data_IF_039593752120
#
_entry.id   IF_039593752120
#
_cell.length_a   1.000
_cell.length_b   1.000
_cell.length_c   1.000
_cell.angle_alpha   90.00
_cell.angle_beta   90.00
_cell.angle_gamma   90.00
#
_symmetry.space_group_name_H-M   'P 1'
#
loop_
_entity.id
_entity.type
_entity.pdbx_description
1 polymer ?
#
# COMPACT_ATOMS: atom_id res chain seq x y z
N UNK A 1 -21.02 -10.80 11.30
CA UNK A 1 -21.71 -11.18 12.39
C UNK A 1 -22.06 -10.09 12.85
N UNK A 2 -23.60 -10.15 13.06
CA UNK A 2 -24.15 -9.43 13.72
C UNK A 2 -23.47 -8.79 14.60
N UNK A 3 -23.26 -9.87 15.62
CA UNK A 3 -22.42 -8.96 17.09
C UNK A 3 -21.78 -7.75 16.69
N UNK A 4 -20.44 -8.16 15.85
CA UNK A 4 -19.85 -6.99 15.26
C UNK A 4 -19.96 -5.74 14.71
N UNK A 5 -21.51 -6.00 13.95
CA UNK A 5 -22.04 -4.55 13.68
C UNK A 5 -22.67 -3.55 14.44
N UNK A 6 -23.17 -4.39 15.53
CA UNK A 6 -23.64 -3.57 17.14
C UNK A 6 -22.87 -2.80 17.89
N UNK A 7 -22.05 -3.84 17.71
CA UNK A 7 -20.83 -3.01 18.39
C UNK A 7 -20.06 -2.04 17.60
N UNK A 8 -19.96 -1.99 17.09
CA UNK A 8 -19.67 -0.39 15.94
C UNK A 8 -20.45 0.65 15.65
N UNK A 9 -21.69 0.37 15.92
CA UNK A 9 -22.77 1.49 16.03
C UNK A 9 -22.94 3.07 16.33
N UNK A 10 -21.78 2.89 17.18
CA UNK A 10 -21.27 4.54 18.14
C UNK A 10 -19.67 4.88 17.50
N UNK A 11 -19.64 4.26 16.08
CA UNK A 11 -18.24 4.92 15.60
C UNK A 11 -17.11 3.43 15.40
N UNK A 12 -15.98 4.05 14.94
CA UNK A 12 -15.13 2.85 14.75
C UNK A 12 -13.64 3.23 15.55
N UNK A 13 -13.27 2.16 16.00
CA UNK A 13 -11.97 2.16 16.83
C UNK A 13 -10.75 1.29 16.03
N UNK A 14 -10.71 1.49 14.52
CA UNK A 14 -9.22 0.27 13.85
C UNK A 14 -8.28 0.42 15.24
N UNK A 15 -7.44 -0.75 15.41
CA UNK A 15 -6.23 -1.26 16.13
C UNK A 15 -5.38 -0.35 14.93
N UNK A 16 -5.34 -0.59 13.47
CA UNK A 16 -4.13 -0.84 12.55
C UNK A 16 -5.01 -0.37 10.84
N UNK A 17 -4.11 0.64 10.24
CA UNK A 17 -4.32 1.43 9.05
C UNK A 17 -3.43 0.26 8.39
N UNK A 18 -4.70 -0.12 7.03
CA UNK A 18 -3.78 -1.08 6.02
C UNK A 18 -3.76 -0.77 4.76
N UNK A 19 -2.85 -0.11 4.52
CA UNK A 19 -2.46 0.07 2.69
C UNK A 19 -2.21 -1.19 1.70
N UNK A 20 -2.35 -1.01 0.66
CA UNK A 20 -2.95 -1.96 0.23
C UNK A 20 -3.33 -1.98 -1.30
N UNK A 21 -3.12 -2.93 -2.26
CA UNK A 21 -3.60 -3.15 -3.83
C UNK A 21 -4.95 -3.62 -3.50
N UNK A 22 -5.81 -2.91 -4.54
CA UNK A 22 -7.08 -3.24 -4.75
C UNK A 22 -7.42 -4.36 -5.70
N UNK A 23 -6.35 -5.08 -5.52
CA UNK A 23 -6.29 -6.99 -6.18
C UNK A 23 -7.03 -7.51 -5.42
N UNK A 24 -8.44 -8.53 -6.41
CA UNK A 24 -9.20 -8.76 -5.74
C UNK A 24 -8.73 -10.16 -4.88
N UNK A 25 -7.66 -10.84 -5.00
CA UNK A 25 -6.89 -11.35 -4.21
C UNK A 25 -5.87 -11.38 -2.80
N UNK A 26 -6.24 -10.06 -2.81
CA UNK A 26 -5.79 -9.27 -1.37
C UNK A 26 -6.96 -8.55 -0.52
N UNK A 27 -7.51 -10.01 0.42
CA UNK A 27 -8.59 -9.17 1.35
C UNK A 27 -7.83 -9.14 2.88
N UNK A 28 -7.75 -7.68 2.97
CA UNK A 28 -7.22 -7.49 4.77
C UNK A 28 -7.80 -8.22 5.77
N UNK A 29 -9.13 -8.21 5.86
CA UNK A 29 -9.91 -8.72 6.87
C UNK A 29 -9.26 -9.96 7.16
N UNK A 30 -9.32 -10.52 5.87
CA UNK A 30 -9.24 -12.25 5.56
C UNK A 30 -7.79 -12.76 6.06
N UNK A 31 -6.87 -12.07 5.28
CA UNK A 31 -5.19 -12.33 5.22
C UNK A 31 -4.88 -12.03 6.88
N UNK A 32 -5.56 -10.95 7.62
CA UNK A 32 -5.04 -10.87 9.16
C UNK A 32 -6.23 -11.45 10.26
N UNK A 33 -7.11 -12.23 9.60
CA UNK A 33 -8.07 -12.42 10.03
C UNK A 33 -8.77 -11.86 11.65
N UNK A 34 -9.34 -10.38 11.01
CA UNK A 34 -9.79 -9.62 11.70
C UNK A 34 -11.61 -9.35 11.27
N UNK A 35 -11.87 -8.67 11.70
CA UNK A 35 -13.28 -8.54 12.06
C UNK A 35 -13.92 -6.99 11.47
N UNK A 36 -14.80 -6.92 11.78
CA UNK A 36 -15.93 -5.53 11.08
C UNK A 36 -15.25 -4.42 12.58
N UNK A 37 -14.52 -3.06 11.94
CA UNK A 37 -14.37 -2.24 12.67
C UNK A 37 -12.56 -2.82 12.98
N UNK A 38 -12.30 -3.37 12.67
CA UNK A 38 -10.62 -4.08 13.41
C UNK A 38 -9.77 -2.84 12.56
N UNK A 39 -10.04 -2.71 11.05
CA UNK A 39 -8.94 -2.27 10.07
C UNK A 39 -9.29 -1.35 9.58
N UNK A 40 -8.59 -0.11 8.99
CA UNK A 40 -8.84 1.27 8.63
C UNK A 40 -8.04 0.55 7.37
N UNK A 41 -8.52 0.67 6.00
CA UNK A 41 -8.12 -0.45 4.91
C UNK A 41 -8.06 1.00 3.97
N UNK A 42 -7.20 1.53 3.41
CA UNK A 42 -6.62 2.29 2.07
C UNK A 42 -6.83 1.63 1.08
N UNK A 43 -7.16 1.51 -0.13
CA UNK A 43 -6.97 0.70 -1.06
C UNK A 43 -7.42 1.35 -2.34
N UNK A 44 -5.47 1.27 -3.47
CA UNK A 44 -5.90 1.82 -4.92
C UNK A 44 -5.27 0.59 -5.75
N UNK A 45 -5.45 1.23 -7.01
CA UNK A 45 -3.79 -0.35 -7.64
C UNK A 45 -2.73 0.03 -7.57
N UNK A 46 -2.40 -1.34 -7.14
CA UNK A 46 -0.76 -0.80 -6.81
C UNK A 46 -0.04 -0.38 -5.39
N UNK A 47 -1.10 -0.37 -4.25
CA UNK A 47 -1.18 0.63 -3.00
C UNK A 47 0.05 1.91 -2.91
N UNK A 48 -0.41 2.67 -3.79
CA UNK A 48 0.23 4.09 -4.24
C UNK A 48 -0.65 5.03 -3.17
N UNK A 49 0.41 5.68 -2.97
CA UNK A 49 0.22 7.22 -1.63
C UNK A 49 0.12 7.96 -2.56
N UNK A 50 -1.83 8.45 -2.49
CA UNK A 50 -1.80 9.83 -3.38
C UNK A 50 -2.43 10.90 -1.76
N UNK A 51 -2.03 12.20 -2.09
CA UNK A 51 -2.52 13.13 -1.25
C UNK A 51 -4.03 12.78 -0.47
N UNK A 52 -5.05 11.96 -1.38
CA UNK A 52 -6.35 11.53 -0.66
C UNK A 52 -6.09 10.10 0.45
N UNK A 53 -5.11 9.79 -0.27
CA UNK A 53 -4.51 8.49 0.66
C UNK A 53 -3.75 8.92 1.83
N UNK A 54 -3.27 9.93 2.01
CA UNK A 54 -2.27 10.35 2.92
C UNK A 54 -3.13 10.90 3.87
N UNK A 55 -4.43 11.70 3.41
CA UNK A 55 -5.17 12.51 4.34
C UNK A 55 -5.76 11.27 5.06
N UNK A 56 -6.00 10.01 4.82
CA UNK A 56 -6.77 9.12 5.21
C UNK A 56 -5.99 8.31 5.97
N UNK A 57 -4.68 8.12 6.02
CA UNK A 57 -3.78 7.93 6.99
C UNK A 57 -3.48 8.53 8.07
N UNK A 58 -3.21 9.99 8.03
CA UNK A 58 -3.93 10.71 9.09
C UNK A 58 -4.97 10.64 9.80
N UNK A 59 -5.86 10.69 9.22
CA UNK A 59 -7.09 10.92 9.63
C UNK A 59 -7.27 9.44 10.78
N UNK A 60 -6.61 8.24 10.01
CA UNK A 60 -6.88 7.30 11.24
C UNK A 60 -5.71 6.95 12.63
N UNK A 61 -4.57 8.02 12.10
CA UNK A 61 -3.78 8.26 13.05
C UNK A 61 -4.06 9.15 14.00
N UNK A 62 -4.70 10.27 13.70
CA UNK A 62 -5.00 11.55 14.40
C UNK A 62 -6.18 11.47 15.76
N UNK A 63 -7.58 10.96 14.75
CA UNK A 63 -8.98 11.12 14.99
C UNK A 63 -9.25 9.59 15.29
N UNK A 64 -8.92 8.41 14.80
CA UNK A 64 -8.96 7.09 15.32
C UNK A 64 -8.40 6.52 16.22
N UNK A 65 -7.04 7.70 16.75
CA UNK A 65 -6.14 6.84 17.70
C UNK A 65 -5.15 5.62 16.85
N UNK A 66 -5.11 5.09 15.71
CA UNK A 66 -4.64 3.92 15.24
C UNK A 66 -3.08 3.82 15.56
N UNK A 67 -2.77 2.80 15.80
CA UNK A 67 -1.44 2.70 16.44
C UNK A 67 -0.34 1.70 15.54
N UNK A 68 -1.08 0.69 14.38
CA UNK A 68 0.01 0.29 13.37
C UNK A 68 -0.63 0.81 12.16
N UNK A 69 0.26 1.49 11.47
CA UNK A 69 0.08 1.06 9.69
C UNK A 69 0.83 -0.16 9.00
N UNK A 70 0.17 -0.65 8.18
CA UNK A 70 0.55 -1.85 7.75
C UNK A 70 0.68 -1.29 6.13
N UNK A 71 2.05 -1.13 5.38
CA UNK A 71 1.58 -1.41 4.20
C UNK A 71 2.55 -2.53 3.05
N UNK A 72 1.20 -3.11 2.61
CA UNK A 72 1.16 -4.71 2.29
C UNK A 72 1.09 -4.60 0.70
N UNK A 73 2.12 -4.59 0.20
CA UNK A 73 2.06 -4.96 -1.38
C UNK A 73 2.05 -6.77 -1.61
N UNK A 74 2.07 -7.28 -2.66
CA UNK A 74 2.04 -8.32 -2.96
C UNK A 74 2.43 -8.78 -4.40
N UNK A 75 2.78 -10.23 -4.61
CA UNK A 75 3.31 -10.49 -6.18
C UNK A 75 2.00 -10.76 -7.04
N UNK A 76 2.66 -10.85 -8.50
CA UNK A 76 1.72 -10.64 -9.29
C UNK A 76 0.92 -9.14 -9.16
N UNK A 77 1.08 -8.41 -8.87
CA UNK A 77 0.27 -6.75 -8.77
C UNK A 77 0.39 -6.67 -10.26
N UNK A 78 -1.14 -6.50 -10.92
CA UNK A 78 -1.14 -6.00 -12.27
C UNK A 78 -0.06 -4.50 -12.46
N UNK A 79 -0.40 -3.65 -11.30
CA UNK A 79 -0.38 -2.11 -11.66
C UNK A 79 1.91 -2.12 -11.87
N UNK A 80 2.45 -3.14 -11.65
CA UNK A 80 3.70 -3.41 -11.14
C UNK A 80 3.89 -3.77 -13.30
N UNK A 81 3.04 -4.96 -13.13
CA UNK A 81 3.51 -5.69 -14.43
C UNK A 81 3.51 -5.16 -15.30
N UNK A 82 2.28 -3.79 -15.41
CA UNK A 82 2.05 -2.95 -16.39
C UNK A 82 3.14 -2.19 -16.97
N UNK A 83 3.74 -1.82 -15.52
CA UNK A 83 5.24 -0.58 -15.93
C UNK A 83 6.34 -1.68 -16.14
N UNK A 84 6.32 -2.83 -15.49
CA UNK A 84 7.83 -4.07 -16.00
C UNK A 84 7.05 -4.40 -17.43
N UNK A 85 6.35 -4.62 -17.98
CA UNK A 85 5.93 -4.76 -19.40
C UNK A 85 5.99 -3.71 -20.25
N UNK A 86 5.67 -2.50 -19.91
CA UNK A 86 5.66 -1.52 -21.09
C UNK A 86 7.52 -0.98 -21.40
N UNK A 87 7.91 -1.87 -22.20
CA UNK A 87 9.09 -1.28 -22.84
C UNK A 87 9.72 0.02 -23.53
N UNK A 88 8.62 0.21 -23.80
CA UNK A 88 8.77 1.67 -24.81
C UNK A 88 8.57 2.72 -23.94
N UNK A 89 7.59 2.72 -22.59
CA UNK A 89 7.58 3.67 -21.46
C UNK A 89 6.27 3.98 -22.43
N UNK A 90 5.44 3.65 -22.58
CA UNK A 90 4.17 3.99 -23.47
C UNK A 90 3.27 4.46 -22.54
N UNK A 91 3.04 4.53 -21.40
CA UNK A 91 2.64 5.32 -20.16
C UNK A 91 2.76 6.77 -20.32
N UNK A 92 4.00 7.49 -20.79
CA UNK A 92 4.40 8.59 -20.77
C UNK A 92 3.33 9.12 -21.76
N UNK A 93 2.89 8.66 -22.94
CA UNK A 93 1.22 9.15 -23.29
C UNK A 93 0.73 9.67 -22.99
N UNK A 94 0.25 9.29 -21.41
CA UNK A 94 -1.17 9.65 -21.17
C UNK A 94 -2.35 9.53 -21.94
N UNK A 95 -2.43 7.99 -22.06
CA UNK A 95 -3.64 8.10 -22.86
C UNK A 95 -4.88 7.67 -22.57
N UNK A 96 -4.51 7.48 -20.91
CA UNK A 96 -5.49 7.51 -20.04
C UNK A 96 -5.23 7.15 -18.75
N UNK A 97 -6.38 6.91 -17.28
CA UNK A 97 -5.86 7.29 -16.29
C UNK A 97 -5.06 5.59 -15.50
N UNK A 98 -5.18 4.96 -16.55
CA UNK A 98 -4.09 3.79 -16.71
C UNK A 98 -2.81 3.83 -16.46
N UNK A 99 -2.55 4.90 -17.69
CA UNK A 99 -1.00 5.36 -17.83
C UNK A 99 -0.39 6.21 -16.66
N UNK A 100 -1.38 6.77 -15.99
CA UNK A 100 -0.96 7.68 -14.80
C UNK A 100 -0.81 7.03 -13.71
N UNK A 101 -1.33 6.01 -13.37
CA UNK A 101 -1.03 4.83 -12.55
C UNK A 101 0.43 3.87 -12.61
N UNK A 102 0.49 3.89 -14.32
CA UNK A 102 2.10 3.22 -14.63
C UNK A 102 2.80 4.29 -14.22
N UNK A 103 2.76 5.57 -14.41
CA UNK A 103 3.56 6.87 -14.31
C UNK A 103 3.93 6.92 -13.04
N UNK A 104 3.15 7.09 -12.34
CA UNK A 104 3.48 6.89 -10.39
C UNK A 104 4.04 5.46 -10.33
N UNK A 105 4.03 4.40 -10.50
CA UNK A 105 4.68 3.06 -10.36
C UNK A 105 6.32 3.32 -10.90
N UNK A 106 6.59 3.59 -12.09
CA UNK A 106 7.80 4.13 -12.26
C UNK A 106 8.76 4.62 -11.45
N UNK A 107 8.47 6.28 -11.30
CA UNK A 107 8.72 7.02 -10.25
C UNK A 107 8.84 6.67 -9.17
N UNK A 108 8.41 5.77 -8.31
CA UNK A 108 8.18 5.29 -6.88
C UNK A 108 9.31 4.27 -7.20
N UNK A 109 9.28 3.35 -8.26
CA UNK A 109 10.30 2.73 -8.44
C UNK A 109 11.35 3.02 -8.79
N UNK A 110 11.84 3.85 -9.41
CA UNK A 110 12.95 4.40 -9.86
C UNK A 110 13.73 5.34 -8.74
N UNK A 111 12.71 6.02 -8.08
CA UNK A 111 13.50 6.82 -7.12
C UNK A 111 14.29 5.63 -6.23
N UNK A 112 13.58 4.97 -5.86
CA UNK A 112 14.40 3.99 -4.36
C UNK A 112 15.46 3.40 -5.34
N UNK A 113 15.24 2.92 -6.73
CA UNK A 113 16.65 1.98 -7.22
C UNK A 113 17.46 3.14 -7.39
N UNK A 114 17.51 3.99 -7.62
CA UNK A 114 18.22 5.22 -7.70
C UNK A 114 19.26 5.24 -6.38
N UNK A 115 18.17 5.63 -5.72
CA UNK A 115 19.00 5.59 -3.57
C UNK A 115 19.37 4.76 -3.25
N UNK A 116 19.15 3.55 -3.99
CA UNK A 116 19.72 2.26 -3.41
C UNK A 116 20.85 1.92 -4.38
N UNK A 117 21.19 2.71 -5.27
CA UNK A 117 22.81 2.15 -6.36
C UNK A 117 22.06 0.93 -7.00
N UNK A 118 20.84 0.05 -7.19
CA UNK A 118 20.63 -1.12 -7.57
C UNK A 118 20.24 -1.05 -9.10
N UNK A 119 20.74 -2.26 -10.34
CA UNK A 119 20.50 -1.93 -11.11
C UNK A 119 19.01 -1.77 -11.95
N UNK A 120 18.89 -0.15 -12.43
CA UNK A 120 17.39 -0.32 -13.03
C UNK A 120 16.74 -1.55 -14.06
N UNK A 121 17.35 -2.57 -13.85
CA UNK A 121 15.75 -3.76 -14.58
C UNK A 121 14.84 -3.84 -13.56
N UNK A 122 13.77 -4.36 -14.78
CA UNK A 122 12.47 -3.91 -14.15
C UNK A 122 12.13 -5.23 -13.99
N UNK A 123 12.96 -6.17 -13.01
CA UNK A 123 12.26 -7.38 -12.35
C UNK A 123 11.32 -6.89 -11.66
N UNK A 124 10.66 -8.02 -11.59
CA UNK A 124 8.54 -7.63 -11.06
C UNK A 124 9.07 -7.67 -9.60
N UNK A 125 9.82 -8.96 -9.14
CA UNK A 125 9.86 -8.51 -7.66
C UNK A 125 10.71 -7.91 -6.82
N UNK A 126 11.66 -7.21 -7.58
CA UNK A 126 12.18 -6.03 -7.60
C UNK A 126 11.62 -4.83 -7.22
N UNK A 127 10.53 -4.46 -8.35
CA UNK A 127 9.95 -3.27 -8.48
C UNK A 127 8.68 -3.49 -7.33
N UNK A 128 7.83 -4.70 -6.87
CA UNK A 128 6.93 -4.39 -6.03
C UNK A 128 7.81 -4.08 -4.42
N UNK A 129 8.94 -4.82 -4.27
CA UNK A 129 9.70 -4.69 -2.88
C UNK A 129 9.73 -2.92 -3.06
N UNK A 130 10.61 -2.10 -3.96
CA UNK A 130 10.66 -0.77 -4.20
C UNK A 130 9.62 -0.04 -3.84
N UNK A 131 8.46 -0.56 -4.74
CA UNK A 131 6.83 0.52 -4.03
C UNK A 131 6.63 0.31 -3.35
N UNK A 132 6.91 -0.51 -2.13
CA UNK A 132 6.73 -0.80 -1.17
C UNK A 132 7.07 -0.17 0.12
N UNK A 133 8.53 -0.34 -0.13
CA UNK A 133 9.55 0.72 0.13
C UNK A 133 9.25 2.53 0.18
N UNK A 134 8.86 2.97 -1.26
CA UNK A 134 8.41 4.24 -1.76
C UNK A 134 7.28 4.66 -0.56
N UNK A 135 5.99 3.66 -0.76
CA UNK A 135 4.82 4.02 0.15
C UNK A 135 5.27 4.07 1.79
N UNK A 136 5.99 3.18 1.79
CA UNK A 136 6.69 3.36 3.61
C UNK A 136 7.85 4.43 3.68
N UNK A 137 8.43 5.02 2.95
CA UNK A 137 9.07 6.44 3.15
C UNK A 137 8.12 7.43 3.02
N UNK A 138 7.46 7.70 2.56
CA UNK A 138 6.87 8.76 2.48
C UNK A 138 5.93 8.77 3.83
N UNK A 139 5.10 7.50 4.38
CA UNK A 139 4.45 7.54 5.75
C UNK A 139 5.53 8.23 6.76
N UNK A 140 6.78 7.50 6.36
CA UNK A 140 7.47 7.29 7.37
C UNK A 140 8.05 9.01 7.53
N UNK A 141 8.19 9.76 6.78
CA UNK A 141 8.13 10.86 6.32
C UNK A 141 7.39 11.78 6.96
N UNK A 142 5.77 11.70 6.71
CA UNK A 142 4.82 12.16 7.31
C UNK A 142 5.33 12.88 8.66
N UNK A 143 4.89 14.65 9.31
CA UNK A 143 5.05 15.25 10.58
C UNK A 143 3.71 14.62 11.45
N UNK A 144 2.23 14.56 11.06
CA UNK A 144 1.65 14.17 11.53
C UNK A 144 1.71 12.35 12.26
N UNK A 145 2.37 11.59 11.16
CA UNK A 145 2.02 9.82 11.96
C UNK A 145 4.03 9.95 13.02
N UNK A 146 4.80 11.04 12.55
CA UNK A 146 6.05 11.10 13.15
C UNK A 146 5.72 11.45 14.56
N UNK A 147 4.86 12.59 14.72
CA UNK A 147 4.20 13.11 15.64
C UNK A 147 3.96 12.46 17.25
N UNK A 148 2.89 11.23 16.46
CA UNK A 148 1.92 10.22 16.98
C UNK A 148 2.70 9.15 17.20
N UNK A 149 3.97 8.90 16.87
CA UNK A 149 5.14 7.79 16.82
C UNK A 149 4.36 6.37 16.57
N UNK A 150 2.96 6.54 15.43
CA UNK A 150 2.91 5.26 15.00
C UNK A 150 3.49 4.11 14.38
N UNK A 151 3.68 2.86 14.59
CA UNK A 151 4.67 2.29 14.11
C UNK A 151 4.09 1.96 12.97
N UNK A 152 5.28 1.64 11.79
CA UNK A 152 4.79 1.32 10.20
C UNK A 152 5.67 -0.49 10.03
N UNK A 153 4.92 -1.06 9.43
CA UNK A 153 5.31 -2.11 9.25
C UNK A 153 5.22 -2.07 7.70
N UNK A 154 6.38 -2.94 7.00
CA UNK A 154 6.14 -3.28 5.31
C UNK A 154 5.98 -4.61 5.28
N UNK A 155 5.19 -4.88 4.47
CA UNK A 155 5.20 -6.32 4.08
C UNK A 155 4.70 -6.93 2.78
N UNK A 156 5.21 -7.63 2.28
CA UNK A 156 4.33 -8.35 0.71
C UNK A 156 4.26 -10.04 1.03
N UNK A 157 2.45 -10.16 0.64
CA UNK A 157 1.87 -11.13 0.43
C UNK A 157 2.28 -11.60 -0.75
N UNK A 158 2.11 -13.01 -0.98
CA UNK A 158 2.41 -13.67 -1.64
C UNK A 158 0.96 -14.40 -2.35
N UNK A 159 0.57 -14.21 -3.59
CA UNK A 159 -0.58 -14.66 -4.19
C UNK A 159 -0.90 -15.74 -4.16
N UNK A 160 0.76 -16.67 -4.32
CA UNK A 160 0.09 -18.84 -5.00
C UNK A 160 0.08 -19.32 -3.70
N UNK A 161 0.86 -18.84 -2.60
CA UNK A 161 1.89 -19.44 -1.40
C UNK A 161 0.37 -18.93 -0.25
N UNK A 162 -0.15 -17.73 -0.24
CA UNK A 162 -0.40 -17.52 1.18
C UNK A 162 0.54 -16.60 2.34
N UNK A 163 1.90 -16.47 2.10
CA UNK A 163 2.75 -16.38 2.71
C UNK A 163 2.92 -14.65 2.58
N UNK A 164 2.85 -14.15 3.72
CA UNK A 164 3.65 -13.27 4.00
C UNK A 164 4.83 -13.31 4.48
N UNK A 165 5.75 -12.45 4.21
CA UNK A 165 7.24 -11.60 4.38
C UNK A 165 6.97 -10.36 4.66
N UNK A 166 7.99 -10.35 5.90
CA UNK A 166 8.34 -8.47 6.45
C UNK A 166 9.44 -8.31 5.57
N UNK A 167 9.50 -7.01 5.17
CA UNK A 167 10.33 -6.05 4.57
C UNK A 167 11.19 -4.85 5.30
#
# INVERSE_FOLDING_TARGET
NKKSVLNNQNGQHPFAVIVTCSDSRVAPEILFDQGIGDLFVIRNAGNLISDIDMGSIEYAVEHLDAKLIVVLGHTECGAIKAYVGDKNNDYKKHRNHIDDIVQTVAEEVEEIKEQKHVPKEKNELGCINANIEHSTKIIKNNPIIKAHKTKIVSMRYDVHTGKITFL
#
